data_IF_128759667489
#
_entry.id   IF_128759667489
#
_cell.length_a   1.000
_cell.length_b   1.000
_cell.length_c   1.000
_cell.angle_alpha   90.00
_cell.angle_beta   90.00
_cell.angle_gamma   90.00
#
_symmetry.space_group_name_H-M   'P 1'
#
loop_
_entity.id
_entity.type
_entity.pdbx_description
1 polymer ?
#
# COMPACT_ATOMS: atom_id res chain seq x y z
N UNK A 1 -7.92 -110.25 20.18
CA UNK A 1 -6.54 -110.89 20.73
C UNK A 1 -6.31 -110.61 22.10
N UNK A 2 -6.01 -111.43 22.90
CA UNK A 2 -5.47 -111.38 24.37
C UNK A 2 -4.13 -110.99 24.74
N UNK A 3 -3.74 -109.97 25.29
CA UNK A 3 -2.25 -109.73 25.64
C UNK A 3 -1.85 -110.70 26.38
N UNK A 4 -0.54 -111.26 25.84
CA UNK A 4 0.10 -112.53 26.29
C UNK A 4 1.46 -112.21 26.20
N UNK A 5 1.51 -111.52 27.19
CA UNK A 5 3.14 -112.12 27.19
C UNK A 5 3.62 -110.79 28.24
N UNK A 6 4.53 -110.68 29.06
CA UNK A 6 5.43 -109.88 29.83
C UNK A 6 6.21 -109.50 28.77
N UNK A 7 6.01 -108.19 28.87
CA UNK A 7 6.98 -107.18 28.29
C UNK A 7 8.30 -106.71 29.30
N UNK A 8 9.83 -107.26 28.53
CA UNK A 8 10.67 -107.01 29.48
C UNK A 8 11.76 -105.80 28.34
N UNK A 9 11.78 -104.96 29.75
CA UNK A 9 12.72 -103.70 29.04
C UNK A 9 14.13 -104.17 29.49
N UNK A 10 14.96 -103.75 28.51
CA UNK A 10 16.58 -104.02 28.75
C UNK A 10 17.08 -102.87 29.89
N UNK A 11 16.44 -101.53 29.55
CA UNK A 11 16.81 -100.62 30.51
C UNK A 11 16.53 -100.45 31.70
N UNK A 12 15.42 -101.21 31.78
CA UNK A 12 14.95 -101.22 33.74
C UNK A 12 15.26 -102.49 34.21
N UNK A 13 15.96 -103.69 33.27
CA UNK A 13 16.45 -104.82 33.93
C UNK A 13 15.15 -105.44 34.97
N UNK A 14 13.82 -105.28 34.70
CA UNK A 14 12.39 -106.13 34.84
C UNK A 14 11.23 -106.13 34.19
N UNK A 15 11.25 -107.41 34.64
CA UNK A 15 9.76 -107.26 33.43
C UNK A 15 8.50 -107.17 34.52
N UNK A 16 7.82 -106.06 33.73
CA UNK A 16 6.43 -105.99 34.57
C UNK A 16 5.37 -106.97 33.99
N UNK A 17 4.92 -107.77 35.55
CA UNK A 17 3.66 -108.23 35.09
C UNK A 17 2.32 -107.18 35.33
N UNK A 18 1.98 -107.33 33.92
CA UNK A 18 0.73 -106.47 33.73
C UNK A 18 -0.33 -107.87 34.50
N UNK A 19 -1.56 -107.19 34.79
CA UNK A 19 -2.65 -108.07 35.26
C UNK A 19 -3.17 -109.21 34.28
N UNK A 20 -3.34 -110.14 34.30
CA UNK A 20 -3.78 -111.44 33.77
C UNK A 20 -4.79 -111.09 32.27
N UNK A 21 -4.00 -111.88 31.59
CA UNK A 21 -4.77 -112.46 30.38
C UNK A 21 -6.40 -111.51 29.86
N UNK A 22 -5.69 -110.37 29.58
CA UNK A 22 -6.77 -109.07 29.49
C UNK A 22 -7.22 -109.41 27.73
N UNK A 23 -8.18 -109.41 27.51
CA UNK A 23 -8.74 -109.83 26.39
C UNK A 23 -9.29 -108.13 25.66
N UNK A 24 -8.39 -107.63 24.70
CA UNK A 24 -8.65 -106.09 24.09
C UNK A 24 -10.23 -106.22 23.39
N UNK A 25 -10.95 -107.18 22.91
CA UNK A 25 -12.12 -107.50 22.40
C UNK A 25 -12.92 -106.38 22.80
N UNK A 26 -12.93 -106.03 23.87
CA UNK A 26 -14.00 -104.11 24.41
C UNK A 26 -13.45 -102.95 23.56
N UNK A 27 -12.23 -102.49 22.90
CA UNK A 27 -12.40 -101.72 22.36
C UNK A 27 -12.40 -102.28 20.87
N UNK A 28 -12.76 -103.40 20.35
CA UNK A 28 -12.70 -103.69 19.33
C UNK A 28 -14.42 -103.31 18.91
N UNK A 29 -14.61 -102.24 17.85
CA UNK A 29 -15.98 -102.00 17.22
C UNK A 29 -15.90 -101.79 15.97
N UNK A 30 -16.90 -101.70 14.93
CA UNK A 30 -17.20 -101.17 13.73
C UNK A 30 -15.65 -101.12 12.96
N UNK A 31 -14.81 -100.21 13.77
CA UNK A 31 -13.99 -99.25 13.16
C UNK A 31 -12.73 -98.96 13.45
N UNK A 32 -13.08 -99.97 14.69
CA UNK A 32 -11.04 -100.15 15.74
C UNK A 32 -10.90 -101.70 15.83
N UNK A 33 -10.09 -102.28 15.84
CA UNK A 33 -9.40 -103.14 16.78
C UNK A 33 -9.19 -102.78 18.19
N UNK A 34 -9.14 -103.43 19.42
CA UNK A 34 -8.67 -103.34 20.12
C UNK A 34 -7.37 -104.45 20.41
N UNK A 35 -5.69 -103.89 20.34
CA UNK A 35 -4.53 -104.33 20.33
C UNK A 35 -3.96 -104.32 21.57
N UNK A 36 -2.96 -104.91 21.96
CA UNK A 36 -2.32 -104.48 23.29
C UNK A 36 -0.92 -103.93 22.43
N UNK A 37 -0.71 -102.28 23.29
CA UNK A 37 0.25 -101.82 23.02
C UNK A 37 1.81 -102.46 23.57
N UNK A 38 2.67 -102.53 22.81
CA UNK A 38 3.75 -102.62 23.48
C UNK A 38 4.08 -102.08 24.22
N UNK A 39 4.00 -100.86 24.42
CA UNK A 39 4.86 -99.90 24.91
C UNK A 39 3.91 -99.33 26.52
N UNK A 40 2.93 -99.42 26.60
CA UNK A 40 2.10 -99.15 27.28
C UNK A 40 1.69 -100.08 28.53
N UNK A 41 1.46 -101.34 27.54
CA UNK A 41 0.95 -103.07 28.25
C UNK A 41 -0.33 -102.42 28.52
N UNK A 42 -0.97 -101.82 27.89
CA UNK A 42 -2.92 -101.83 27.99
C UNK A 42 -3.02 -102.11 26.71
N UNK A 43 -4.66 -102.31 26.75
CA UNK A 43 -5.53 -102.32 25.67
C UNK A 43 -5.80 -101.14 24.90
N UNK A 44 -5.03 -100.72 23.65
CA UNK A 44 -5.50 -99.60 23.39
C UNK A 44 -6.77 -99.49 22.09
N UNK A 45 -7.32 -99.00 21.66
CA UNK A 45 -7.74 -99.05 19.88
C UNK A 45 -7.08 -98.41 19.10
N UNK A 46 -6.81 -99.57 17.98
CA UNK A 46 -6.63 -98.68 17.04
C UNK A 46 -7.40 -98.37 15.60
N UNK A 47 -7.31 -97.36 14.74
CA UNK A 47 -8.41 -97.75 13.17
C UNK A 47 -8.13 -98.99 12.57
N UNK A 48 -9.42 -99.14 12.22
CA UNK A 48 -9.39 -100.69 11.32
C UNK A 48 -10.53 -100.67 10.31
N UNK A 49 -10.81 -101.40 9.24
CA UNK A 49 -11.91 -101.31 8.92
C UNK A 49 -12.13 -99.78 7.73
N UNK A 50 -10.69 -99.08 7.23
CA UNK A 50 -10.74 -97.86 7.10
C UNK A 50 -11.73 -98.16 5.45
N UNK A 51 -12.66 -97.15 4.95
CA UNK A 51 -13.58 -96.70 3.47
C UNK A 51 -14.68 -98.18 3.98
N UNK A 52 -14.66 -99.24 4.87
CA UNK A 52 -15.43 -99.71 5.15
C UNK A 52 -16.93 -99.48 5.85
N UNK A 53 -17.78 -99.97 5.24
CA UNK A 53 -19.01 -99.65 5.99
C UNK A 53 -19.62 -99.76 7.67
N UNK A 54 -19.63 -98.60 8.26
CA UNK A 54 -20.45 -98.68 9.97
C UNK A 54 -21.77 -98.17 9.72
N UNK A 55 -21.80 -98.18 11.25
CA UNK A 55 -23.16 -97.38 11.50
C UNK A 55 -22.98 -96.56 12.78
N UNK A 56 -23.22 -94.62 12.60
CA UNK A 56 -22.97 -94.10 13.22
C UNK A 56 -23.66 -93.65 14.43
N UNK A 57 -24.99 -94.20 14.10
CA UNK A 57 -25.99 -94.39 15.13
C UNK A 57 -26.69 -93.50 15.04
N UNK A 58 -26.44 -92.01 13.77
CA UNK A 58 -27.14 -90.59 13.39
C UNK A 58 -27.81 -90.92 12.35
N UNK A 59 -29.43 -91.24 12.41
CA UNK A 59 -30.21 -91.12 10.77
C UNK A 59 -30.21 -90.28 10.42
N UNK A 60 -29.75 -89.16 10.33
CA UNK A 60 -29.23 -88.14 9.68
C UNK A 60 -28.08 -88.00 9.00
N UNK A 61 -26.79 -89.08 8.53
CA UNK A 61 -25.74 -89.65 8.37
C UNK A 61 -25.95 -90.69 6.96
N UNK A 62 -25.88 -90.66 5.49
CA UNK A 62 -25.83 -91.96 4.80
C UNK A 62 -24.38 -92.22 4.20
N UNK A 63 -24.24 -93.79 4.43
CA UNK A 63 -23.17 -93.85 3.52
C UNK A 63 -21.51 -93.74 4.56
N UNK A 64 -22.15 -94.26 5.71
CA UNK A 64 -21.27 -94.12 6.92
C UNK A 64 -19.72 -95.08 6.74
N UNK A 65 -18.32 -94.81 7.05
CA UNK A 65 -17.75 -95.40 6.81
C UNK A 65 -16.85 -95.00 7.78
N UNK A 66 -16.23 -96.25 7.66
CA UNK A 66 -14.80 -95.98 8.96
C UNK A 66 -13.78 -95.10 8.39
N UNK A 67 -13.18 -93.50 9.17
CA UNK A 67 -12.33 -93.45 8.69
C UNK A 67 -11.35 -92.39 10.19
N UNK A 68 -10.14 -93.13 10.88
CA UNK A 68 -9.25 -92.72 11.09
C UNK A 68 -9.55 -93.72 13.06
N UNK A 69 -10.83 -94.81 13.02
CA UNK A 69 -11.16 -95.08 14.11
C UNK A 69 -12.66 -94.52 14.46
N UNK A 70 -13.07 -93.34 13.72
CA UNK A 70 -14.29 -92.58 13.56
C UNK A 70 -15.01 -93.38 13.06
N UNK A 71 -16.33 -93.95 13.28
CA UNK A 71 -17.65 -94.14 12.15
C UNK A 71 -18.40 -92.63 11.85
N UNK A 72 -18.16 -92.35 10.60
CA UNK A 72 -19.28 -91.07 10.47
C UNK A 72 -19.58 -91.45 8.57
N UNK A 73 -20.61 -90.75 8.28
CA UNK A 73 -21.41 -90.52 7.20
C UNK A 73 -21.80 -89.30 6.54
N UNK A 74 -21.87 -89.41 5.54
CA UNK A 74 -22.46 -87.97 4.95
C UNK A 74 -23.70 -87.49 5.09
N UNK A 75 -24.13 -86.19 5.44
CA UNK A 75 -24.88 -85.16 5.56
C UNK A 75 -26.19 -85.44 4.69
N UNK A 76 -27.26 -86.18 5.26
CA UNK A 76 -28.35 -86.76 4.56
C UNK A 76 -28.77 -84.78 4.46
N UNK A 77 -29.22 -84.60 3.37
CA UNK A 77 -30.06 -83.53 2.59
C UNK A 77 -31.66 -83.08 3.12
N UNK A 78 -32.00 -82.46 3.56
CA UNK A 78 -33.10 -82.15 3.77
C UNK A 78 -33.90 -81.10 2.99
N UNK A 79 -35.36 -81.12 1.80
CA UNK A 79 -35.37 -80.22 1.49
C UNK A 79 -35.43 -78.99 2.31
N UNK A 80 -35.26 -77.95 1.00
CA UNK A 80 -34.93 -76.46 1.36
C UNK A 80 -36.80 -76.15 1.83
N UNK A 81 -36.67 -75.49 2.93
CA UNK A 81 -37.80 -75.30 2.92
C UNK A 81 -38.45 -73.24 2.03
N UNK A 82 -39.59 -73.94 1.71
CA UNK A 82 -39.84 -72.44 0.62
C UNK A 82 -40.38 -71.21 1.40
N UNK A 83 -39.87 -71.06 2.93
CA UNK A 83 -39.77 -69.93 3.65
C UNK A 83 -38.63 -69.14 3.73
N UNK A 84 -38.42 -68.30 3.86
CA UNK A 84 -36.75 -67.69 3.26
C UNK A 84 -36.34 -67.49 5.20
N UNK A 85 -37.17 -67.30 6.09
CA UNK A 85 -36.87 -67.45 7.57
C UNK A 85 -37.06 -68.74 8.19
N UNK A 86 -36.98 -70.40 7.20
CA UNK A 86 -36.67 -71.02 8.02
C UNK A 86 -35.75 -71.85 7.28
N UNK A 87 -34.94 -72.84 8.13
CA UNK A 87 -34.03 -74.17 7.85
C UNK A 87 -34.80 -75.65 7.42
N UNK A 88 -34.10 -76.28 7.36
CA UNK A 88 -34.47 -77.62 7.49
C UNK A 88 -33.34 -78.55 8.11
N UNK A 89 -33.70 -79.14 9.17
CA UNK A 89 -32.63 -79.79 10.37
C UNK A 89 -33.29 -80.98 10.39
N UNK A 90 -32.49 -82.15 9.90
CA UNK A 90 -32.55 -83.67 10.54
C UNK A 90 -32.52 -83.81 11.63
N UNK A 91 -33.64 -84.62 12.01
CA UNK A 91 -33.99 -85.30 13.14
C UNK A 91 -32.86 -86.32 13.42
N UNK A 92 -31.67 -86.28 14.35
CA UNK A 92 -30.73 -87.64 14.22
C UNK A 92 -31.21 -88.79 14.74
N UNK A 93 -32.32 -89.12 15.53
CA UNK A 93 -32.56 -90.15 16.40
C UNK A 93 -34.06 -90.57 15.51
N UNK A 94 -34.54 -89.95 14.67
CA UNK A 94 -35.92 -90.62 13.48
C UNK A 94 -35.41 -90.68 12.07
N UNK A 95 -34.40 -89.71 12.01
CA UNK A 95 -33.63 -89.59 10.47
C UNK A 95 -34.95 -88.25 9.89
N UNK A 96 -36.11 -88.04 10.53
CA UNK A 96 -36.88 -87.35 9.76
C UNK A 96 -36.49 -85.71 9.69
N UNK A 97 -36.96 -85.29 8.08
CA UNK A 97 -36.63 -83.73 8.44
C UNK A 97 -37.46 -83.08 8.75
N UNK A 98 -37.50 -82.01 9.49
CA UNK A 98 -38.38 -81.13 10.08
C UNK A 98 -38.13 -79.73 9.74
N UNK A 99 -38.98 -78.45 9.77
CA UNK A 99 -38.76 -77.19 9.41
C UNK A 99 -37.83 -76.45 10.90
N UNK A 100 -37.57 -75.66 11.12
CA UNK A 100 -36.90 -74.74 12.23
C UNK A 100 -36.54 -73.27 11.66
N UNK A 101 -37.38 -72.04 12.64
CA UNK A 101 -36.83 -70.70 12.35
C UNK A 101 -35.60 -70.12 12.19
N UNK A 102 -35.40 -69.44 11.64
CA UNK A 102 -34.44 -68.90 11.69
C UNK A 102 -33.83 -67.95 12.65
N UNK A 103 -32.52 -67.93 13.34
CA UNK A 103 -32.47 -66.78 14.11
C UNK A 103 -32.78 -65.51 13.88
N UNK A 104 -33.98 -64.79 15.04
CA UNK A 104 -34.44 -63.61 14.55
C UNK A 104 -33.47 -62.58 13.88
N UNK A 105 -33.65 -61.34 13.87
CA UNK A 105 -32.76 -60.97 13.03
C UNK A 105 -31.87 -61.07 11.79
N UNK A 106 -31.87 -62.37 11.29
CA UNK A 106 -31.76 -62.94 10.06
C UNK A 106 -32.39 -62.20 9.07
N UNK A 107 -31.43 -62.18 8.15
CA UNK A 107 -31.88 -61.04 6.35
C UNK A 107 -32.51 -61.95 6.02
N UNK A 108 -34.14 -61.57 5.47
CA UNK A 108 -34.73 -61.95 4.40
C UNK A 108 -35.37 -60.50 3.39
N UNK A 109 -36.13 -61.13 2.69
CA UNK A 109 -36.73 -60.01 1.66
C UNK A 109 -38.35 -60.13 1.43
N UNK A 110 -39.06 -59.26 1.68
CA UNK A 110 -40.48 -59.35 1.43
C UNK A 110 -40.64 -58.76 0.08
N UNK A 111 -41.14 -59.47 -0.50
CA UNK A 111 -41.47 -59.36 -2.33
C UNK A 111 -40.34 -59.07 -3.13
N UNK A 112 -40.56 -59.07 -4.36
CA UNK A 112 -38.62 -58.75 -5.29
C UNK A 112 -38.66 -57.46 -5.16
N UNK A 113 -37.73 -56.64 -4.92
CA UNK A 113 -37.49 -55.34 -5.60
C UNK A 113 -36.36 -54.91 -4.47
N UNK A 114 -36.62 -53.62 -4.82
CA UNK A 114 -35.90 -52.54 -3.88
C UNK A 114 -35.73 -53.03 -2.09
N UNK A 115 -35.92 -53.13 -1.45
CA UNK A 115 -36.59 -53.63 -0.09
C UNK A 115 -35.02 -53.87 0.59
N UNK A 116 -34.30 -54.77 0.25
CA UNK A 116 -33.11 -54.89 0.77
C UNK A 116 -31.75 -54.16 0.64
N UNK A 117 -31.78 -53.00 0.41
CA UNK A 117 -30.93 -51.69 0.29
C UNK A 117 -31.51 -50.69 0.97
N UNK A 118 -33.28 -50.66 1.38
CA UNK A 118 -33.85 -49.06 1.69
C UNK A 118 -34.61 -49.74 3.20
N UNK A 119 -34.80 -50.93 3.25
CA UNK A 119 -36.07 -51.60 4.42
C UNK A 119 -35.41 -53.06 4.43
N UNK A 120 -33.86 -53.06 5.01
CA UNK A 120 -33.67 -54.20 5.89
C UNK A 120 -34.75 -55.15 6.25
N UNK A 121 -35.13 -56.03 5.65
CA UNK A 121 -36.40 -57.14 6.36
C UNK A 121 -35.34 -57.87 7.27
N UNK A 122 -36.16 -58.19 8.47
CA UNK A 122 -35.50 -59.52 9.29
C UNK A 122 -36.72 -60.49 9.68
N UNK A 123 -36.37 -61.46 9.61
CA UNK A 123 -36.72 -62.95 10.34
C UNK A 123 -37.27 -62.74 11.93
N UNK A 124 -38.59 -62.40 11.89
CA UNK A 124 -38.88 -62.73 13.38
C UNK A 124 -40.02 -63.66 13.63
N UNK A 125 -39.43 -64.76 14.61
CA UNK A 125 -40.61 -66.02 14.51
C UNK A 125 -40.83 -66.67 13.44
N UNK A 126 -40.25 -66.91 12.58
CA UNK A 126 -40.01 -67.73 11.43
C UNK A 126 -40.87 -66.61 10.04
N UNK A 127 -41.20 -65.53 10.68
CA UNK A 127 -41.76 -64.92 9.57
C UNK A 127 -40.75 -63.55 9.18
N UNK A 128 -40.77 -63.50 7.68
CA UNK A 128 -40.08 -62.41 7.26
C UNK A 128 -40.74 -61.18 7.67
N UNK A 129 -40.21 -60.13 8.14
CA UNK A 129 -41.04 -58.79 9.06
C UNK A 129 -40.36 -57.63 8.13
N UNK A 130 -41.21 -56.75 7.42
CA UNK A 130 -40.53 -55.66 7.06
C UNK A 130 -39.70 -54.53 7.88
N UNK A 131 -38.79 -54.41 7.74
CA UNK A 131 -37.96 -53.42 8.41
C UNK A 131 -38.25 -52.20 8.55
N UNK A 132 -37.48 -51.32 9.68
CA UNK A 132 -37.49 -50.04 9.38
C UNK A 132 -37.47 -49.48 7.88
N UNK A 133 -37.94 -47.99 7.42
CA UNK A 133 -37.00 -47.46 6.16
C UNK A 133 -35.77 -47.20 6.57
N UNK A 134 -34.93 -47.24 5.79
CA UNK A 134 -33.45 -46.37 6.25
C UNK A 134 -33.46 -45.31 6.27
N UNK A 135 -32.48 -44.43 7.04
CA UNK A 135 -33.14 -43.12 7.12
C UNK A 135 -31.85 -42.88 6.67
N UNK A 136 -31.90 -41.89 5.47
CA UNK A 136 -30.78 -41.50 4.41
C UNK A 136 -30.88 -39.85 5.18
N UNK A 137 -31.03 -39.62 6.33
CA UNK A 137 -31.16 -38.14 6.58
C UNK A 137 -29.43 -37.20 6.53
N UNK A 138 -28.65 -38.24 6.80
CA UNK A 138 -27.15 -37.63 7.00
C UNK A 138 -26.77 -36.89 5.63
N UNK A 139 -27.57 -37.43 4.47
CA UNK A 139 -27.09 -37.11 3.17
C UNK A 139 -28.30 -35.64 2.79
N UNK A 140 -28.72 -35.33 3.81
CA UNK A 140 -29.47 -34.11 3.69
C UNK A 140 -28.56 -32.77 4.40
N UNK A 141 -28.76 -31.45 3.25
CA UNK A 141 -27.88 -30.62 3.56
C UNK A 141 -28.63 -28.90 2.82
N UNK A 142 -27.59 -28.12 2.57
CA UNK A 142 -28.29 -27.01 1.99
C UNK A 142 -28.68 -27.12 0.69
N UNK A 143 -27.98 -28.21 -0.02
CA UNK A 143 -28.23 -28.45 -1.38
C UNK A 143 -29.07 -29.37 -2.17
N UNK A 144 -29.23 -30.26 -0.84
CA UNK A 144 -29.45 -32.00 -1.28
C UNK A 144 -30.55 -32.26 0.34
N UNK A 145 -31.50 -33.20 -0.56
CA UNK A 145 -32.37 -33.72 0.20
C UNK A 145 -31.96 -34.95 0.09
N UNK A 146 -32.57 -36.14 0.68
CA UNK A 146 -32.32 -37.11 0.53
C UNK A 146 -33.44 -38.31 0.04
N UNK A 147 -33.19 -38.85 -0.96
CA UNK A 147 -33.77 -40.26 -0.88
C UNK A 147 -32.83 -41.75 -1.07
N UNK A 148 -33.76 -42.90 -0.76
CA UNK A 148 -33.83 -44.36 -0.40
C UNK A 148 -33.62 -44.79 -1.98
N UNK A 149 -32.87 -44.80 -2.95
CA UNK A 149 -32.90 -45.47 -4.21
C UNK A 149 -32.58 -47.54 -4.05
N UNK A 150 -33.84 -47.83 -5.14
CA UNK A 150 -33.66 -49.16 -4.74
C UNK A 150 -32.37 -49.80 -4.95
N UNK A 151 -31.34 -49.59 -5.75
CA UNK A 151 -30.38 -50.43 -6.31
C UNK A 151 -29.24 -49.87 -5.69
N UNK A 152 -28.78 -48.64 -5.08
CA UNK A 152 -27.73 -47.87 -4.88
C UNK A 152 -27.99 -47.27 -3.07
N UNK A 153 -29.26 -47.60 -2.64
CA UNK A 153 -29.48 -47.41 -1.48
C UNK A 153 -29.58 -45.79 -1.17
N UNK A 154 -29.15 -45.05 0.26
CA UNK A 154 -29.45 -43.55 0.12
C UNK A 154 -28.25 -42.85 -0.59
N UNK A 155 -28.94 -41.69 -1.26
CA UNK A 155 -28.11 -41.44 -2.92
C UNK A 155 -28.97 -39.86 -2.33
N UNK A 156 -28.21 -38.31 -2.93
CA UNK A 156 -28.60 -37.11 -2.44
C UNK A 156 -29.01 -36.98 -3.55
N UNK A 157 -30.55 -36.34 -3.51
CA UNK A 157 -31.23 -35.38 -4.48
C UNK A 157 -31.19 -33.88 -4.43
N UNK A 158 -30.47 -33.69 -5.18
CA UNK A 158 -30.40 -32.34 -5.98
C UNK A 158 -31.72 -31.57 -5.05
N UNK A 159 -31.31 -30.22 -4.73
CA UNK A 159 -32.50 -29.46 -4.62
C UNK A 159 -33.27 -28.11 -5.57
N UNK A 160 -34.13 -28.15 -5.81
CA UNK A 160 -34.07 -26.95 -7.07
C UNK A 160 -32.90 -25.75 -6.95
N UNK A 161 -32.54 -25.77 -8.18
CA UNK A 161 -31.23 -24.89 -8.81
C UNK A 161 -31.86 -23.12 -8.60
N UNK A 162 -30.84 -22.67 -8.08
CA UNK A 162 -31.19 -21.13 -7.91
C UNK A 162 -31.93 -21.23 -6.10
N UNK A 163 -31.85 -22.22 -5.25
CA UNK A 163 -32.22 -22.29 -3.85
C UNK A 163 -30.95 -21.96 -3.70
N UNK A 164 -31.30 -20.88 -2.03
CA UNK A 164 -30.43 -20.28 -1.08
C UNK A 164 -29.74 -21.01 -0.67
N UNK A 165 -28.25 -20.99 -0.58
CA UNK A 165 -27.23 -22.20 0.40
C UNK A 165 -26.20 -21.10 0.89
N UNK A 166 -25.69 -21.75 1.81
CA UNK A 166 -24.18 -21.40 1.87
C UNK A 166 -22.87 -21.88 2.68
N UNK A 167 -22.02 -21.75 2.06
CA UNK A 167 -20.59 -22.31 1.55
C UNK A 167 -19.83 -21.52 2.99
N UNK A 168 -20.64 -21.23 4.10
CA UNK A 168 -20.11 -20.86 5.35
C UNK A 168 -18.98 -19.55 5.29
N UNK A 169 -18.36 -19.30 3.55
CA UNK A 169 -17.20 -18.32 3.59
C UNK A 169 -18.05 -16.96 3.62
N UNK A 170 -17.66 -16.10 4.47
CA UNK A 170 -17.88 -15.04 4.89
C UNK A 170 -17.98 -13.71 3.75
N UNK A 171 -16.75 -13.81 2.81
CA UNK A 171 -16.75 -12.80 1.72
C UNK A 171 -17.79 -12.74 0.66
N UNK A 172 -18.38 -13.86 0.44
CA UNK A 172 -19.04 -14.63 -0.52
C UNK A 172 -20.37 -14.61 -0.15
N UNK A 173 -21.41 -13.54 -0.90
CA UNK A 173 -22.85 -13.45 -0.37
C UNK A 173 -23.85 -13.84 -1.84
N UNK A 174 -25.01 -14.16 -1.10
CA UNK A 174 -26.29 -14.71 -1.94
C UNK A 174 -26.02 -16.18 -2.98
N UNK A 175 -25.12 -16.74 -2.05
CA UNK A 175 -25.18 -18.26 -2.78
C UNK A 175 -26.00 -18.93 -3.20
N UNK A 176 -26.06 -19.75 -3.95
CA UNK A 176 -27.08 -20.66 -4.86
C UNK A 176 -26.60 -22.28 -5.02
N UNK A 177 -27.87 -23.15 -4.97
CA UNK A 177 -27.44 -24.67 -5.57
C UNK A 177 -27.71 -24.31 -6.77
N UNK A 178 -26.54 -25.83 -7.40
CA UNK A 178 -26.48 -25.98 -8.90
C UNK A 178 -26.09 -27.64 -8.75
N UNK A 179 -27.26 -28.14 -9.20
CA UNK A 179 -26.94 -29.69 -9.32
C UNK A 179 -26.25 -30.12 -8.31
N UNK A 180 -27.04 -29.48 -6.73
CA UNK A 180 -27.00 -30.49 -5.44
C UNK A 180 -25.42 -29.44 -4.83
N UNK A 181 -24.87 -28.55 -5.67
CA UNK A 181 -23.45 -28.18 -4.81
C UNK A 181 -23.93 -26.88 -4.51
N UNK A 182 -23.86 -26.56 -3.35
CA UNK A 182 -23.71 -25.14 -2.79
C UNK A 182 -22.41 -24.08 -3.70
N UNK A 183 -22.83 -22.92 -4.22
CA UNK A 183 -21.84 -22.04 -4.74
C UNK A 183 -22.14 -20.72 -5.64
N UNK A 184 -21.58 -20.24 -6.32
CA UNK A 184 -21.60 -19.11 -6.74
C UNK A 184 -21.83 -18.07 -5.70
N UNK A 185 -22.48 -17.28 -5.91
CA UNK A 185 -22.96 -15.91 -5.40
C UNK A 185 -21.50 -14.81 -5.74
N UNK A 186 -21.89 -13.62 -5.12
CA UNK A 186 -21.01 -11.93 -5.20
C UNK A 186 -20.36 -12.39 -4.20
N UNK A 187 -19.09 -11.21 -4.54
CA UNK A 187 -18.65 -11.06 -3.61
C UNK A 187 -18.63 -9.71 -2.72
N UNK A 188 -18.93 -10.17 -1.41
CA UNK A 188 -19.49 -9.12 -0.41
C UNK A 188 -18.67 -7.62 -0.49
N UNK A 189 -20.01 -6.67 -0.78
CA UNK A 189 -19.08 -4.97 -1.52
C UNK A 189 -19.22 -4.80 0.23
N UNK A 190 -18.12 -4.01 0.79
CA UNK A 190 -17.46 -3.31 1.91
C UNK A 190 -17.70 -1.59 1.77
N UNK A 191 -18.88 -1.11 1.40
CA UNK A 191 -18.88 -0.34 1.70
C UNK A 191 -18.46 1.20 2.59
N UNK A 192 -17.60 1.99 2.70
CA UNK A 192 -17.18 2.93 4.02
C UNK A 192 -18.34 4.13 4.11
N UNK A 193 -18.70 4.41 5.02
CA UNK A 193 -19.53 5.40 5.44
C UNK A 193 -18.13 6.74 5.68
N UNK A 194 -16.90 6.44 5.63
CA UNK A 194 -16.00 7.27 6.30
C UNK A 194 -14.91 7.25 4.41
N UNK A 195 -15.25 8.77 3.78
CA UNK A 195 -14.57 8.79 2.59
C UNK A 195 -13.06 8.68 2.86
N UNK A 196 -12.23 8.66 4.00
CA UNK A 196 -10.90 8.20 4.04
C UNK A 196 -10.44 7.05 4.33
N UNK A 197 -11.71 6.06 3.95
CA UNK A 197 -10.83 4.62 4.23
C UNK A 197 -11.42 3.82 3.42
N UNK A 198 -10.54 3.07 2.58
CA UNK A 198 -11.08 2.06 1.88
C UNK A 198 -11.42 0.50 2.16
N UNK A 199 -12.33 0.03 2.48
CA UNK A 199 -12.77 -1.16 3.16
C UNK A 199 -12.38 -2.32 2.38
N UNK A 200 -12.38 -3.26 2.75
CA UNK A 200 -11.84 -4.60 1.99
C UNK A 200 -12.21 -6.01 3.03
N UNK A 201 -13.41 -7.01 2.13
CA UNK A 201 -13.85 -8.33 2.89
C UNK A 201 -12.79 -9.00 3.49
N UNK A 202 -12.48 -9.30 4.96
CA UNK A 202 -11.87 -10.06 5.13
C UNK A 202 -12.41 -11.26 6.03
N UNK A 203 -12.29 -12.89 5.32
CA UNK A 203 -12.95 -13.87 5.68
C UNK A 203 -12.38 -14.37 6.89
N UNK A 204 -11.48 -14.01 7.72
CA UNK A 204 -10.28 -14.55 8.69
C UNK A 204 -11.56 -13.73 9.67
N UNK A 205 -11.74 -12.11 9.76
CA UNK A 205 -12.04 -11.96 10.83
C UNK A 205 -13.42 -11.85 10.85
N UNK A 206 -13.92 -12.02 9.49
CA UNK A 206 -15.54 -12.21 9.17
C UNK A 206 -16.03 -10.80 9.36
N UNK A 207 -15.00 -9.62 8.65
CA UNK A 207 -15.18 -8.42 8.95
C UNK A 207 -14.82 -7.44 7.44
N UNK A 208 -15.51 -5.99 7.72
CA UNK A 208 -14.66 -5.51 6.39
C UNK A 208 -13.87 -4.47 7.11
N UNK A 209 -12.43 -4.59 6.92
CA UNK A 209 -11.26 -4.08 7.22
C UNK A 209 -10.76 -2.94 6.95
N UNK A 210 -10.42 -2.22 7.33
CA UNK A 210 -9.33 -0.94 6.84
C UNK A 210 -8.43 -1.31 6.41
N UNK A 211 -8.02 -1.35 4.75
CA UNK A 211 -6.84 -2.09 4.16
C UNK A 211 -5.87 -0.31 3.43
N UNK A 212 -6.44 0.37 3.73
CA UNK A 212 -6.03 1.89 2.95
C UNK A 212 -6.77 2.99 3.42
N UNK A 213 -6.19 3.92 4.65
CA UNK A 213 -6.24 4.85 4.24
C UNK A 213 -5.96 6.17 3.40
N UNK A 214 -6.97 6.82 3.15
CA UNK A 214 -6.43 7.81 2.30
C UNK A 214 -5.48 8.96 2.38
N UNK A 215 -4.07 8.37 1.34
CA UNK A 215 -3.03 9.02 1.77
C UNK A 215 -3.00 10.63 1.28
N UNK A 216 -2.43 10.99 2.62
CA UNK A 216 -2.71 12.95 2.63
C UNK A 216 -1.70 13.03 2.53
N UNK A 217 0.02 12.77 2.22
CA UNK A 217 1.28 12.89 2.82
C UNK A 217 2.16 13.62 1.99
N UNK A 218 0.92 14.07 1.03
CA UNK A 218 1.21 15.56 0.06
C UNK A 218 1.22 16.87 1.17
N UNK A 219 0.90 16.66 2.02
CA UNK A 219 0.67 17.78 2.70
C UNK A 219 1.88 18.22 4.47
N UNK A 220 2.56 16.58 4.27
CA UNK A 220 3.10 16.64 5.44
C UNK A 220 4.43 17.67 5.27
N UNK A 221 4.53 18.38 6.05
CA UNK A 221 5.64 19.47 6.32
C UNK A 221 6.48 19.65 7.87
N UNK A 222 7.51 20.38 7.75
CA UNK A 222 8.18 19.95 9.34
C UNK A 222 7.10 20.28 10.45
N UNK A 223 6.31 20.96 9.83
CA UNK A 223 5.05 21.69 11.15
C UNK A 223 3.48 21.35 10.54
N UNK A 224 3.29 20.21 9.58
CA UNK A 224 2.13 19.85 9.31
C UNK A 224 2.05 18.39 9.13
N UNK A 225 1.29 17.26 9.24
CA UNK A 225 1.00 16.39 8.88
C UNK A 225 -0.79 16.50 7.96
N UNK A 226 -0.04 15.82 6.82
CA UNK A 226 -1.78 15.41 5.92
C UNK A 226 -2.86 14.42 6.74
N UNK A 227 -3.57 15.25 6.71
CA UNK A 227 -5.10 14.34 7.62
C UNK A 227 -6.02 14.29 6.61
N UNK A 228 -6.86 13.62 6.09
CA UNK A 228 -8.22 12.91 5.61
C UNK A 228 -9.30 14.07 6.85
N UNK A 229 -10.25 14.43 5.68
CA UNK A 229 -11.15 15.04 6.79
C UNK A 229 -12.23 14.28 6.35
N UNK A 230 -12.77 13.25 7.48
CA UNK A 230 -13.67 12.17 7.67
C UNK A 230 -15.31 12.54 7.03
N UNK A 231 -15.44 14.00 6.58
CA UNK A 231 -17.07 13.90 6.46
C UNK A 231 -16.97 14.39 4.98
N UNK A 232 -15.90 14.61 4.17
CA UNK A 232 -15.88 14.88 3.03
C UNK A 232 -14.79 14.49 2.39
N UNK A 233 -13.98 13.79 2.56
CA UNK A 233 -12.68 13.11 1.79
C UNK A 233 -11.40 14.03 1.55
N UNK A 234 -11.72 15.24 2.12
CA UNK A 234 -10.59 16.20 1.74
C UNK A 234 -8.90 15.74 2.34
N UNK A 235 -8.43 16.12 1.96
CA UNK A 235 -6.84 16.08 2.42
C UNK A 235 -6.79 17.90 2.65
N UNK A 236 -6.05 17.77 4.14
CA UNK A 236 -5.33 19.21 4.76
C UNK A 236 -4.61 19.14 5.33
N UNK A 237 -3.37 20.23 5.39
CA UNK A 237 -2.57 20.25 6.69
C UNK A 237 -2.95 20.58 7.64
N UNK A 238 -2.77 19.76 9.16
CA UNK A 238 -3.27 19.67 10.17
C UNK A 238 -1.86 20.15 10.81
N UNK A 239 -1.68 21.59 11.84
CA UNK A 239 -0.73 21.42 12.11
C UNK A 239 -0.26 20.60 13.40
N UNK A 240 0.83 20.56 13.45
CA UNK A 240 1.08 19.49 14.07
C UNK A 240 2.82 20.23 15.20
N UNK A 241 3.29 19.38 16.07
CA UNK A 241 4.59 19.73 16.52
C UNK A 241 4.62 21.02 17.34
N UNK A 242 3.52 21.70 17.55
CA UNK A 242 4.00 23.03 18.45
C UNK A 242 4.84 23.17 19.30
N UNK A 243 5.53 24.72 18.86
CA UNK A 243 6.93 24.97 19.76
C UNK A 243 8.05 24.02 19.40
N UNK A 244 8.08 22.90 18.74
CA UNK A 244 8.55 22.29 18.28
C UNK A 244 9.80 23.45 17.29
N UNK A 245 11.42 22.89 17.26
CA UNK A 245 12.19 23.82 16.78
C UNK A 245 12.19 23.00 14.61
N UNK A 246 11.91 24.25 13.96
CA UNK A 246 11.67 24.26 12.88
C UNK A 246 12.22 25.41 12.14
N UNK A 247 12.59 25.17 10.60
CA UNK A 247 13.17 26.37 10.12
C UNK A 247 12.30 27.00 9.17
N UNK A 248 12.32 28.25 8.88
CA UNK A 248 10.95 28.88 7.86
C UNK A 248 11.81 28.88 6.90
N UNK A 249 13.01 28.87 6.40
CA UNK A 249 13.19 28.98 5.34
C UNK A 249 14.53 30.43 4.99
N UNK A 250 14.60 31.36 5.91
CA UNK A 250 14.75 32.18 5.78
C UNK A 250 16.22 32.37 6.52
N UNK A 251 17.00 33.38 5.64
CA UNK A 251 18.52 33.27 6.34
C UNK A 251 18.79 34.22 8.02
N UNK A 252 17.62 34.84 8.14
CA UNK A 252 18.27 36.15 8.66
C UNK A 252 17.16 35.63 9.94
N UNK A 253 16.41 34.34 10.12
CA UNK A 253 15.61 33.89 11.23
C UNK A 253 16.17 32.91 11.58
N UNK A 254 16.47 32.55 13.31
CA UNK A 254 17.37 31.70 14.15
C UNK A 254 16.39 31.08 15.17
N UNK A 255 16.17 30.19 15.17
CA UNK A 255 15.42 29.63 16.26
C UNK A 255 13.81 29.54 16.32
N UNK A 256 13.20 29.80 14.94
CA UNK A 256 11.71 29.39 14.59
C UNK A 256 11.32 28.32 15.26
N UNK A 257 10.01 28.38 15.49
CA UNK A 257 9.16 27.23 16.14
C UNK A 257 8.60 27.00 15.21
N UNK A 258 7.55 25.78 15.40
CA UNK A 258 6.40 25.39 14.82
C UNK A 258 4.86 26.15 15.32
N UNK A 259 4.50 26.93 14.48
CA UNK A 259 2.78 27.88 15.21
C UNK A 259 1.72 27.91 14.77
N UNK A 260 0.66 27.04 14.31
CA UNK A 260 -0.17 26.97 13.79
C UNK A 260 0.16 26.55 12.52
N UNK A 261 0.91 25.40 12.19
CA UNK A 261 1.71 24.57 11.22
C UNK A 261 2.53 25.13 10.44
N UNK A 262 3.02 26.49 10.48
CA UNK A 262 4.11 27.32 9.88
C UNK A 262 5.19 27.42 10.95
N UNK A 263 6.35 27.84 10.35
CA UNK A 263 7.63 27.78 11.09
C UNK A 263 7.69 29.05 10.90
N UNK A 264 7.76 30.26 12.49
CA UNK A 264 7.21 31.25 12.68
C UNK A 264 8.18 31.01 14.07
N UNK A 265 7.96 33.02 14.26
CA UNK A 265 9.02 33.37 15.58
C UNK A 265 10.28 33.36 15.75
N UNK A 266 11.10 32.87 16.07
CA UNK A 266 12.41 33.28 16.26
C UNK A 266 13.42 34.47 16.33
N UNK A 267 14.66 34.78 15.91
CA UNK A 267 15.48 35.83 17.03
C UNK A 267 16.18 36.12 15.27
N UNK A 268 16.42 37.16 15.13
CA UNK A 268 17.52 37.99 14.04
C UNK A 268 18.85 37.33 14.50
N UNK A 269 19.02 36.65 13.25
CA UNK A 269 20.56 36.31 13.09
C UNK A 269 21.51 36.90 13.33
N UNK A 270 22.04 37.12 14.23
CA UNK A 270 23.41 37.82 14.87
C UNK A 270 24.52 37.41 13.61
N UNK A 271 25.12 38.09 12.86
CA UNK A 271 25.89 37.68 11.90
C UNK A 271 27.53 38.14 12.30
N UNK A 272 28.62 37.47 12.47
CA UNK A 272 29.97 37.59 12.88
C UNK A 272 30.37 38.90 12.38
N UNK A 273 30.95 39.91 13.04
CA UNK A 273 31.21 40.71 13.00
C UNK A 273 33.19 40.61 12.28
N UNK A 274 33.61 41.28 11.53
CA UNK A 274 34.81 41.19 10.71
C UNK A 274 35.82 41.82 12.13
N UNK A 275 36.90 40.68 12.71
CA UNK A 275 37.71 40.89 13.31
C UNK A 275 39.09 42.04 13.14
N UNK A 276 39.10 41.77 11.96
CA UNK A 276 40.08 42.54 10.94
C UNK A 276 39.70 44.05 10.65
N UNK A 277 38.52 44.45 10.19
CA UNK A 277 38.08 45.64 10.08
C UNK A 277 36.84 46.06 10.35
N UNK A 278 36.54 46.90 10.92
CA UNK A 278 35.45 47.58 11.99
C UNK A 278 34.92 48.64 11.19
N UNK A 279 35.11 48.69 9.94
CA UNK A 279 34.47 49.52 8.90
C UNK A 279 33.48 49.05 8.15
N UNK A 280 33.85 47.43 8.30
CA UNK A 280 32.81 46.58 8.04
C UNK A 280 31.48 45.90 8.87
N UNK A 281 30.21 46.68 9.04
CA UNK A 281 29.12 46.53 9.39
C UNK A 281 28.50 44.87 9.27
N UNK A 282 28.15 43.98 10.28
CA UNK A 282 27.32 42.97 9.79
C UNK A 282 26.27 42.76 9.54
N UNK A 283 25.50 42.24 8.51
CA UNK A 283 24.24 42.83 7.87
C UNK A 283 23.55 41.49 7.58
N UNK A 284 22.75 41.03 8.22
CA UNK A 284 21.86 39.85 7.35
C UNK A 284 20.97 40.17 6.03
N UNK A 285 20.96 39.89 4.95
CA UNK A 285 20.12 40.24 3.88
C UNK A 285 19.56 38.33 3.45
N UNK A 286 17.75 38.35 3.14
CA UNK A 286 17.44 37.43 3.08
C UNK A 286 17.87 36.51 1.66
N UNK A 287 18.32 37.60 0.69
CA UNK A 287 19.12 37.09 -0.80
C UNK A 287 20.57 36.23 -0.60
N UNK A 288 21.49 36.80 0.58
CA UNK A 288 22.55 36.69 0.87
C UNK A 288 23.12 35.88 2.06
N UNK A 289 22.49 35.84 3.38
CA UNK A 289 22.21 35.25 4.57
C UNK A 289 23.39 36.70 4.89
N UNK A 290 24.19 36.60 5.68
CA UNK A 290 25.27 37.15 6.65
C UNK A 290 26.59 37.99 5.55
N UNK A 291 26.17 39.14 5.40
CA UNK A 291 27.25 39.81 4.62
C UNK A 291 27.70 41.09 5.25
N UNK A 292 29.20 41.56 5.22
CA UNK A 292 29.60 42.78 5.58
C UNK A 292 29.37 43.66 4.60
N UNK A 293 28.57 44.86 5.26
CA UNK A 293 28.41 45.87 4.35
C UNK A 293 29.56 46.90 5.06
N UNK A 294 30.33 47.59 4.15
CA UNK A 294 30.70 49.13 4.58
C UNK A 294 30.03 50.10 5.57
N UNK A 295 30.57 50.52 6.63
CA UNK A 295 30.14 51.78 7.47
C UNK A 295 30.08 53.27 6.44
N UNK A 296 28.49 53.43 6.28
CA UNK A 296 28.58 55.06 5.73
C UNK A 296 29.30 55.80 6.88
N UNK A 297 30.20 56.39 6.11
CA UNK A 297 30.46 57.84 7.57
C UNK A 297 29.88 58.92 6.89
N UNK A 298 29.90 60.02 7.26
CA UNK A 298 29.10 61.12 7.28
C UNK A 298 29.94 62.14 6.31
N UNK A 299 29.04 62.45 5.04
CA UNK A 299 30.60 62.95 3.93
C UNK A 299 29.55 64.82 3.93
N UNK A 300 30.27 65.79 3.72
CA UNK A 300 29.66 67.02 3.27
C UNK A 300 31.09 67.76 1.58
N UNK A 301 30.60 68.04 1.49
CA UNK A 301 31.07 69.38 0.33
C UNK A 301 32.44 69.32 0.04
N UNK A 302 33.12 69.57 1.15
CA UNK A 302 34.35 69.60 1.74
C UNK A 302 35.25 68.61 2.44
N UNK A 303 34.56 67.51 2.73
CA UNK A 303 34.86 66.56 3.85
C UNK A 303 34.36 65.04 3.30
N UNK A 304 34.85 64.26 3.16
CA UNK A 304 34.67 63.01 3.03
C UNK A 304 34.88 62.00 4.42
N UNK A 305 34.27 61.89 4.94
CA UNK A 305 33.88 60.88 6.08
C UNK A 305 34.90 58.85 5.69
N UNK A 306 36.12 59.46 6.04
CA UNK A 306 36.61 57.42 6.19
C UNK A 306 36.42 56.94 7.88
N UNK A 307 36.20 55.94 7.70
CA UNK A 307 36.51 55.15 8.60
C UNK A 307 37.50 54.50 8.78
N UNK A 308 38.01 54.52 9.84
CA UNK A 308 39.43 53.97 10.80
C UNK A 308 39.23 51.82 10.74
N UNK A 309 39.79 51.07 10.08
CA UNK A 309 39.80 50.01 10.19
C UNK A 309 39.65 49.10 11.50
N UNK A 310 40.76 50.06 12.12
CA UNK A 310 41.14 49.49 13.38
C UNK A 310 39.66 49.81 14.22
N UNK A 311 39.33 51.09 14.70
CA UNK A 311 38.57 51.12 15.85
C UNK A 311 36.72 51.53 14.68
N UNK A 312 36.61 51.42 13.75
CA UNK A 312 35.27 51.59 12.98
C UNK A 312 34.95 53.03 13.57
N UNK A 313 35.58 53.95 13.61
CA UNK A 313 34.98 55.15 13.67
C UNK A 313 35.54 56.03 12.76
N UNK A 314 34.10 56.88 12.39
CA UNK A 314 34.10 57.71 11.19
C UNK A 314 35.19 58.94 11.77
N UNK A 315 36.50 59.26 10.71
CA UNK A 315 37.19 60.54 10.87
C UNK A 315 36.76 61.33 9.92
N UNK A 316 36.52 62.81 9.66
CA UNK A 316 36.70 63.45 8.48
C UNK A 316 37.43 63.91 7.92
N UNK A 317 37.98 63.68 6.27
CA UNK A 317 38.68 63.79 5.47
C UNK A 317 39.04 65.31 4.33
N UNK A 318 39.36 65.62 4.22
CA UNK A 318 39.56 66.65 3.20
C UNK A 318 39.30 66.26 1.77
N UNK A 319 38.59 67.20 1.38
CA UNK A 319 38.25 66.17 0.03
C UNK A 319 39.03 66.93 -1.09
N UNK A 320 39.53 66.55 -2.13
CA UNK A 320 40.22 67.68 -3.24
C UNK A 320 39.68 67.64 -4.51
N UNK A 321 38.50 67.93 -3.95
CA UNK A 321 36.85 68.20 -5.19
C UNK A 321 36.61 69.80 -4.97
N UNK A 322 35.92 70.07 -6.37
CA UNK A 322 34.85 71.26 -6.29
C UNK A 322 33.70 71.42 -5.61
N UNK A 323 33.74 72.57 -4.73
CA UNK A 323 32.51 72.67 -4.18
C UNK A 323 31.92 74.27 -4.21
N UNK A 324 30.33 73.48 -4.19
CA UNK A 324 29.51 74.93 -4.30
C UNK A 324 28.83 75.11 -3.15
N UNK A 325 28.81 76.59 -2.81
CA UNK A 325 28.37 77.28 -1.31
C UNK A 325 26.94 77.99 -2.22
N UNK A 326 26.60 78.89 -1.48
CA UNK A 326 25.14 79.56 -1.37
C UNK A 326 25.31 80.54 -2.75
N UNK A 327 26.28 80.86 -3.01
CA UNK A 327 26.74 81.80 -4.13
C UNK A 327 27.22 81.29 -5.47
N UNK A 328 26.79 81.75 -6.83
CA UNK A 328 27.20 81.37 -7.42
C UNK A 328 28.42 81.03 -8.66
N UNK A 329 29.35 81.17 -7.60
CA UNK A 329 31.11 81.03 -7.89
C UNK A 329 31.36 79.93 -7.60
N UNK A 330 32.37 79.19 -8.89
CA UNK A 330 33.08 77.50 -8.46
C UNK A 330 34.08 77.94 -7.75
N UNK A 331 33.67 76.83 -6.21
CA UNK A 331 35.23 76.54 -5.56
C UNK A 331 35.59 75.69 -5.43
N UNK A 332 36.98 76.05 -4.87
CA UNK A 332 37.74 74.74 -4.16
C UNK A 332 37.90 73.93 -3.00
N UNK A 333 37.81 73.12 -2.57
CA UNK A 333 37.83 72.49 -1.69
C UNK A 333 39.38 72.68 -0.94
N UNK A 334 39.73 73.21 0.20
CA UNK A 334 40.97 73.67 1.03
C UNK A 334 41.30 72.53 2.20
N UNK A 335 42.76 72.90 2.19
CA UNK A 335 43.36 71.98 3.23
C UNK A 335 42.02 71.13 4.55
N UNK A 336 42.00 72.49 4.81
CA UNK A 336 41.00 72.62 6.31
C UNK A 336 39.23 71.77 6.13
N UNK A 337 39.25 71.53 4.83
CA UNK A 337 38.05 70.96 4.47
C UNK A 337 37.14 72.42 4.17
N UNK A 338 37.00 73.51 4.26
CA UNK A 338 36.19 74.30 4.06
C UNK A 338 36.16 74.73 2.53
N UNK A 339 35.27 75.30 1.54
CA UNK A 339 34.82 75.51 0.27
C UNK A 339 35.53 77.18 0.42
N UNK A 340 36.75 76.97 -0.36
CA UNK A 340 37.21 78.28 -1.17
C UNK A 340 36.71 78.74 -2.19
N UNK A 341 36.07 80.05 -2.23
CA UNK A 341 36.08 80.54 -3.71
C UNK A 341 36.44 81.95 -4.59
N UNK A 342 36.69 81.63 -5.54
CA UNK A 342 37.91 83.25 -6.28
C UNK A 342 36.91 83.67 -7.57
N UNK A 343 35.91 84.23 -6.95
CA UNK A 343 35.52 85.13 -7.93
C UNK A 343 36.10 86.31 -8.40
N UNK A 344 36.43 86.67 -10.09
CA UNK A 344 37.39 87.69 -10.77
C UNK A 344 36.37 89.06 -10.39
N UNK A 345 37.30 90.13 -10.05
CA UNK A 345 36.50 91.22 -9.58
C UNK A 345 36.64 92.00 -10.92
N UNK A 346 34.73 92.71 -10.92
CA UNK A 346 34.53 93.46 -12.37
C UNK A 346 35.16 94.71 -12.58
N UNK A 347 35.38 95.45 -13.48
CA UNK A 347 35.90 96.65 -14.63
C UNK A 347 35.32 97.98 -14.22
N UNK A 348 36.00 98.52 -14.11
CA UNK A 348 35.45 99.89 -13.77
C UNK A 348 35.02 101.11 -14.75
N UNK A 349 33.71 101.53 -14.77
CA UNK A 349 33.44 102.21 -15.97
C UNK A 349 34.11 103.92 -16.36
N UNK A 350 34.37 103.94 -17.96
CA UNK A 350 35.07 105.28 -17.83
C UNK A 350 34.08 106.76 -17.61
N UNK A 351 34.58 107.23 -16.65
CA UNK A 351 34.14 108.83 -16.49
C UNK A 351 34.17 109.91 -17.21
N UNK A 352 32.32 109.93 -18.51
CA UNK A 352 32.08 111.38 -18.51
C UNK A 352 31.13 110.84 -19.58
N UNK A 353 29.70 111.74 -19.91
CA UNK A 353 28.71 111.45 -20.95
C UNK A 353 29.22 111.95 -21.94
N UNK A 354 30.75 111.40 -22.43
CA UNK A 354 31.06 111.85 -24.14
C UNK A 354 31.57 110.36 -24.62
N UNK A 355 31.14 110.05 -25.33
CA UNK A 355 31.48 108.96 -25.99
C UNK A 355 33.34 109.26 -26.34
N UNK A 356 34.25 108.82 -26.87
CA UNK A 356 35.76 108.93 -26.74
C UNK A 356 35.46 109.24 -28.80
N UNK A 357 35.90 109.91 -29.03
CA UNK A 357 35.68 110.31 -30.62
C UNK A 357 36.09 109.38 -31.52
N UNK A 358 35.30 108.74 -32.49
CA UNK A 358 35.49 107.64 -33.64
C UNK A 358 37.24 107.85 -33.89
N UNK A 359 37.35 106.91 -33.68
CA UNK A 359 39.31 106.46 -34.03
C UNK A 359 40.09 106.62 -32.37
N UNK A 360 39.33 106.36 -30.96
CA UNK A 360 39.44 106.63 -30.04
C UNK A 360 39.15 105.61 -29.13
N UNK A 361 39.77 104.19 -28.10
CA UNK A 361 39.87 103.65 -27.47
C UNK A 361 39.29 104.14 -25.56
N UNK A 362 38.49 103.96 -24.92
CA UNK A 362 38.84 103.87 -23.26
C UNK A 362 39.68 102.37 -22.50
N UNK A 363 40.67 102.88 -22.39
CA UNK A 363 41.44 101.74 -21.59
C UNK A 363 41.78 103.14 -19.90
N UNK A 364 41.48 101.80 -18.95
CA UNK A 364 41.50 102.51 -17.71
C UNK A 364 41.04 103.79 -17.42
N UNK A 365 39.43 104.32 -18.21
CA UNK A 365 39.11 105.81 -17.94
C UNK A 365 39.29 106.90 -18.52
N UNK A 366 40.51 106.80 -19.86
CA UNK A 366 40.74 107.74 -20.44
C UNK A 366 40.84 107.53 -22.04
N UNK A 367 40.38 107.97 -23.09
CA UNK A 367 40.36 108.12 -24.33
C UNK A 367 41.74 107.92 -25.29
N UNK A 368 42.10 107.17 -25.53
CA UNK A 368 43.41 107.28 -26.43
C UNK A 368 43.34 106.64 -28.26
N UNK A 369 44.06 107.73 -28.97
CA UNK A 369 43.77 107.41 -30.33
C UNK A 369 44.73 105.68 -30.71
N UNK A 370 43.92 105.30 -31.66
CA UNK A 370 44.56 103.66 -32.09
C UNK A 370 45.19 104.37 -33.34
N UNK A 371 46.28 103.63 -33.53
CA UNK A 371 46.82 103.05 -34.84
C UNK A 371 46.66 101.68 -35.02
N UNK A 372 46.86 101.17 -33.99
CA UNK A 372 47.64 100.02 -34.09
C UNK A 372 46.90 99.15 -32.93
N UNK A 373 45.65 98.15 -32.86
CA UNK A 373 45.56 96.72 -32.17
C UNK A 373 43.88 97.11 -31.56
N UNK A 374 43.09 96.44 -31.79
CA UNK A 374 41.84 95.65 -31.25
C UNK A 374 41.47 96.72 -30.01
N UNK A 375 40.44 97.30 -30.07
CA UNK A 375 39.56 97.99 -29.16
C UNK A 375 38.69 97.07 -28.67
N UNK A 376 38.55 96.41 -27.79
CA UNK A 376 37.93 94.91 -27.15
C UNK A 376 36.58 95.98 -26.65
N UNK A 377 35.72 95.35 -27.02
CA UNK A 377 34.04 95.73 -26.48
C UNK A 377 33.31 96.14 -27.55
N UNK A 378 32.73 95.64 -28.63
CA UNK A 378 31.80 96.32 -29.35
C UNK A 378 30.48 96.42 -28.47
N UNK A 379 29.71 97.23 -28.41
CA UNK A 379 28.42 96.63 -27.34
C UNK A 379 27.16 96.72 -28.77
N UNK A 380 26.83 95.21 -28.93
CA UNK A 380 25.50 94.63 -29.54
C UNK A 380 26.25 93.04 -29.32
N UNK A 381 25.19 92.60 -28.48
CA UNK A 381 24.46 91.75 -28.20
C UNK A 381 23.82 90.92 -27.23
N UNK A 382 22.14 91.36 -26.85
CA UNK A 382 21.44 90.26 -26.96
C UNK A 382 21.28 89.42 -27.66
N UNK A 383 20.81 87.97 -27.14
CA UNK A 383 20.72 86.80 -27.47
C UNK A 383 21.36 85.97 -28.69
N UNK A 384 22.42 85.46 -28.40
CA UNK A 384 22.53 83.99 -29.15
C UNK A 384 23.66 83.15 -28.16
N UNK A 385 23.10 82.14 -27.95
CA UNK A 385 23.44 80.98 -27.53
C UNK A 385 24.87 80.11 -26.45
N UNK A 386 24.21 79.47 -25.54
CA UNK A 386 24.77 77.94 -25.37
C UNK A 386 25.05 76.91 -26.20
N UNK A 387 26.00 76.45 -26.53
CA UNK A 387 25.40 74.89 -26.49
C UNK A 387 27.37 74.79 -26.47
N UNK A 388 27.54 73.79 -25.17
CA UNK A 388 28.17 72.14 -25.24
C UNK A 388 27.31 71.62 -23.93
N UNK A 389 27.73 70.14 -24.15
CA UNK A 389 27.40 69.14 -22.92
C UNK A 389 25.73 68.56 -23.06
N UNK A 390 25.79 67.37 -23.62
CA UNK A 390 24.67 67.03 -22.63
C UNK A 390 23.53 67.20 -21.84
N UNK A 391 22.89 66.41 -22.01
CA UNK A 391 21.44 65.94 -21.62
C UNK A 391 20.96 66.63 -20.03
N UNK A 392 20.02 67.23 -20.56
CA UNK A 392 19.06 67.64 -19.55
C UNK A 392 17.62 68.72 -20.12
N UNK A 393 16.82 68.14 -20.29
CA UNK A 393 15.28 68.80 -20.50
C UNK A 393 14.39 67.93 -19.90
N UNK A 394 14.10 68.54 -18.58
CA UNK A 394 12.94 68.88 -18.00
C UNK A 394 11.89 69.61 -18.71
N UNK A 395 11.38 69.32 -19.36
CA UNK A 395 9.97 70.18 -19.21
C UNK A 395 8.43 69.52 -19.02
N UNK A 396 7.81 69.95 -17.92
CA UNK A 396 6.58 69.34 -17.61
C UNK A 396 5.67 70.50 -18.27
N UNK A 397 4.84 69.31 -18.88
CA UNK A 397 3.24 69.69 -19.09
C UNK A 397 2.17 68.15 -19.04
N UNK A 398 1.65 68.43 -18.10
CA UNK A 398 0.62 66.94 -17.81
C UNK A 398 -0.57 67.77 -18.49
N UNK A 399 -1.21 66.80 -19.59
CA UNK A 399 -2.17 66.94 -20.07
C UNK A 399 -2.67 65.35 -21.18
N UNK A 400 -3.83 64.65 -19.67
CA UNK A 400 -4.44 63.70 -20.20
C UNK A 400 -4.56 62.96 -20.84
N UNK A 401 -4.99 61.42 -20.97
CA UNK A 401 -5.80 60.72 -21.63
C UNK A 401 -5.18 59.68 -22.86
N UNK A 402 -4.86 58.29 -22.30
CA UNK A 402 -4.25 57.10 -22.90
C UNK A 402 -2.89 56.77 -23.64
N UNK A 403 -2.58 55.97 -23.83
CA UNK A 403 -1.23 55.82 -23.85
C UNK A 403 -1.22 54.57 -25.40
N UNK A 404 -0.47 55.86 -26.10
CA UNK A 404 -0.02 55.23 -26.98
C UNK A 404 1.50 56.09 -27.60
N UNK A 405 2.60 55.47 -27.83
CA UNK A 405 3.56 55.76 -28.14
C UNK A 405 3.90 55.19 -29.58
N UNK A 406 3.92 55.97 -30.74
CA UNK A 406 4.71 55.52 -32.35
C UNK A 406 5.59 56.15 -32.53
N UNK A 407 6.94 54.99 -32.91
CA UNK A 407 8.41 55.39 -32.94
C UNK A 407 8.87 54.06 -33.11
N UNK A 408 9.49 54.08 -34.36
CA UNK A 408 9.94 52.13 -34.95
C UNK A 408 10.99 52.10 -34.26
N UNK A 409 10.71 50.68 -33.46
CA UNK A 409 11.93 50.14 -32.36
C UNK A 409 11.41 49.72 -30.73
N UNK A 410 10.00 48.43 -31.02
CA UNK A 410 9.01 48.81 -29.71
C UNK A 410 10.15 48.43 -28.40
N UNK A 411 10.33 48.75 -26.88
CA UNK A 411 10.47 47.75 -26.08
C UNK A 411 9.53 48.83 -25.11
N UNK A 412 8.77 47.91 -24.18
CA UNK A 412 7.54 48.36 -23.15
C UNK A 412 8.85 48.73 -22.09
N UNK A 413 8.19 50.40 -21.78
CA UNK A 413 8.82 50.46 -20.04
C UNK A 413 8.05 49.99 -19.17
N UNK A 414 9.17 49.86 -17.86
CA UNK A 414 8.57 49.04 -16.82
C UNK A 414 8.59 50.31 -15.74
N UNK A 415 7.86 50.15 -14.94
CA UNK A 415 6.75 51.19 -13.65
C UNK A 415 7.83 52.76 -13.33
N UNK A 416 9.20 52.31 -13.14
CA UNK A 416 10.36 53.12 -12.85
C UNK A 416 11.04 54.15 -13.56
N UNK A 417 10.78 53.89 -15.21
CA UNK A 417 11.19 54.89 -15.64
C UNK A 417 12.43 55.29 -15.85
N UNK A 418 13.62 54.22 -16.26
CA UNK A 418 14.65 53.95 -16.90
C UNK A 418 14.88 53.43 -18.46
N UNK A 419 15.74 53.98 -19.24
CA UNK A 419 16.13 53.57 -20.48
C UNK A 419 17.01 52.63 -20.49
N UNK A 420 17.65 51.35 -21.42
CA UNK A 420 18.69 50.93 -21.01
C UNK A 420 19.71 51.43 -22.24
N UNK A 421 20.64 52.14 -22.46
CA UNK A 421 21.72 52.40 -23.47
C UNK A 421 22.98 51.33 -23.33
N UNK A 422 23.13 50.25 -24.29
CA UNK A 422 24.25 49.88 -23.91
C UNK A 422 24.33 48.41 -24.55
N UNK A 423 25.48 48.32 -25.42
CA UNK A 423 25.58 46.65 -25.98
C UNK A 423 26.23 45.79 -25.38
N UNK A 424 25.60 45.28 -24.65
CA UNK A 424 25.66 43.55 -24.53
C UNK A 424 24.57 43.06 -24.23
N UNK A 425 24.78 41.47 -25.14
CA UNK A 425 23.52 40.87 -25.15
C UNK A 425 23.61 39.68 -24.17
N UNK A 426 22.88 39.89 -22.65
CA UNK A 426 22.61 38.36 -22.18
C UNK A 426 21.94 37.36 -23.21
N UNK A 427 22.45 36.29 -22.98
CA UNK A 427 22.57 34.88 -23.38
C UNK A 427 20.96 34.24 -22.46
N UNK A 428 20.03 33.65 -23.19
CA UNK A 428 18.80 33.09 -22.88
C UNK A 428 19.33 32.47 -20.99
N UNK A 429 18.55 33.27 -19.77
CA UNK A 429 18.16 32.33 -18.85
C UNK A 429 17.84 33.89 -17.91
N UNK A 430 16.92 33.53 -17.06
CA UNK A 430 16.53 34.63 -15.91
C UNK A 430 15.15 35.68 -16.62
N UNK A 431 13.92 35.01 -16.75
CA UNK A 431 12.66 35.20 -16.70
C UNK A 431 11.95 34.08 -15.95
N UNK A 432 11.38 34.50 -14.40
CA UNK A 432 10.52 33.29 -14.25
C UNK A 432 10.45 32.43 -13.51
N UNK A 433 10.54 32.40 -12.00
CA UNK A 433 10.46 31.39 -11.05
C UNK A 433 8.63 30.89 -11.06
N UNK A 434 8.34 30.29 -11.91
CA UNK A 434 7.14 29.45 -11.69
C UNK A 434 7.36 28.63 -12.95
N UNK A 435 6.54 27.52 -12.64
CA UNK A 435 6.28 26.14 -13.48
C UNK A 435 8.04 25.76 -14.03
N UNK A 436 8.37 24.39 -13.04
CA UNK A 436 9.24 23.62 -13.35
C UNK A 436 8.31 22.33 -13.20
N UNK A 437 7.89 21.83 -14.33
CA UNK A 437 8.25 20.24 -14.78
C UNK A 437 7.86 20.19 -16.36
N UNK A 438 8.63 18.81 -17.02
CA UNK A 438 8.89 19.04 -18.53
C UNK A 438 7.37 18.39 -19.00
N UNK A 439 7.39 18.72 -19.83
CA UNK A 439 6.09 17.77 -21.14
C UNK A 439 6.83 17.34 -22.16
N UNK A 440 6.79 16.23 -23.13
CA UNK A 440 7.59 15.68 -24.42
C UNK A 440 7.09 16.23 -25.53
N UNK A 441 7.48 16.41 -26.13
CA UNK A 441 6.96 16.25 -27.52
C UNK A 441 6.65 17.12 -28.36
N UNK A 442 7.09 17.66 -29.62
CA UNK A 442 6.63 18.17 -30.82
C UNK A 442 4.94 18.84 -30.90
N UNK A 443 4.91 19.65 -30.92
CA UNK A 443 3.66 20.29 -31.74
C UNK A 443 2.99 20.66 -31.17
N UNK A 444 2.06 22.60 -31.32
CA UNK A 444 1.22 22.87 -31.59
C UNK A 444 0.58 23.72 -30.27
N UNK A 445 0.54 25.22 -30.19
CA UNK A 445 -0.51 25.95 -30.11
C UNK A 445 -1.10 25.98 -28.91
N UNK A 446 -1.48 26.71 -27.98
CA UNK A 446 -2.59 27.05 -26.76
C UNK A 446 -2.72 28.42 -27.28
N UNK A 447 -4.02 28.48 -27.80
CA UNK A 447 -4.66 30.13 -27.92
C UNK A 447 -5.48 29.87 -26.64
N UNK A 448 -6.12 30.91 -26.21
CA UNK A 448 -7.69 30.77 -24.92
C UNK A 448 -7.42 31.65 -23.82
N UNK A 449 -8.53 32.90 -24.11
CA UNK A 449 -8.67 33.99 -23.47
C UNK A 449 -9.43 33.67 -21.75
N UNK A 450 -9.98 34.51 -20.92
CA UNK A 450 -10.60 34.38 -19.77
C UNK A 450 -12.11 34.24 -19.95
N UNK A 451 -12.83 33.22 -18.56
CA UNK A 451 -13.94 33.61 -18.75
C UNK A 451 -14.49 34.42 -17.97
N UNK A 452 -15.83 34.81 -18.27
CA UNK A 452 -17.22 35.20 -17.44
C UNK A 452 -18.17 34.21 -17.72
N UNK A 453 -18.75 34.16 -16.52
CA UNK A 453 -20.09 33.38 -16.39
C UNK A 453 -21.30 32.71 -17.86
N UNK A 454 -21.42 31.41 -17.18
CA UNK A 454 -23.13 31.06 -17.11
C UNK A 454 -23.49 29.62 -18.29
N UNK A 455 -23.51 28.63 -17.64
CA UNK A 455 -24.40 27.17 -18.01
C UNK A 455 -25.09 27.11 -19.46
N UNK A 456 -24.70 25.31 -19.03
CA UNK A 456 -25.32 24.94 -20.21
C UNK A 456 -24.64 24.15 -20.72
N UNK A 457 -25.10 22.44 -20.36
CA UNK A 457 -25.44 21.41 -20.85
C UNK A 457 -23.94 20.69 -21.56
N UNK A 458 -23.33 19.61 -21.03
CA UNK A 458 -22.72 18.44 -22.17
C UNK A 458 -24.22 17.37 -22.86
N UNK A 459 -23.92 17.46 -24.19
CA UNK A 459 -24.29 16.31 -24.87
C UNK A 459 -22.82 15.73 -25.79
N UNK A 460 -22.61 14.89 -25.21
CA UNK A 460 -21.18 14.24 -26.04
C UNK A 460 -22.25 12.98 -26.99
N UNK A 461 -21.65 12.64 -28.28
CA UNK A 461 -21.26 12.16 -29.46
C UNK A 461 -20.19 10.88 -29.39
N UNK A 462 -20.23 9.97 -28.20
CA UNK A 462 -20.03 8.35 -28.87
C UNK A 462 -20.55 7.36 -28.21
#
# INVERSE_FOLDING_TARGET
MSCKSPVCSEEMNKCMQLPLNQSCSSLTDQCNVGVCSATSGECESEPANEGGTCDDGDKCTQQDTCAGGECAGQPKTCPAPDNQCQISVCDAATGDCRTEDKPDNSSCVLGGGSAGLCRPDTCQAGQCMAGPEKDCSALNDACNDYECDPNRGCVPRPKEDGSHCSTGLFCTVNQFCTNGTCGGGSPRVCESTNPCETLRCNGTTKACDIVVPKDCSAFNRQCTEGRCNATNGQCYPAAIKENEACDDGKLCTTDTVCTAGKCAGGTNTICPADDNDKCLAPLCSEMDGCKLTPTECPSSNCLTGECNPETGNCAPKPANTSCTSLTPCPGRCDGDGTCVEACPTPPVPCMSNAACAVGECCINGECVSSQTGNCGFDQADADCKEEKGDNCKCIFSCGQNSPTCSGEGGNPCRSNGVCCCGTDRPTYEDACPACRDPCPGNGNECTGDFPNFAAGVCQESI
#
